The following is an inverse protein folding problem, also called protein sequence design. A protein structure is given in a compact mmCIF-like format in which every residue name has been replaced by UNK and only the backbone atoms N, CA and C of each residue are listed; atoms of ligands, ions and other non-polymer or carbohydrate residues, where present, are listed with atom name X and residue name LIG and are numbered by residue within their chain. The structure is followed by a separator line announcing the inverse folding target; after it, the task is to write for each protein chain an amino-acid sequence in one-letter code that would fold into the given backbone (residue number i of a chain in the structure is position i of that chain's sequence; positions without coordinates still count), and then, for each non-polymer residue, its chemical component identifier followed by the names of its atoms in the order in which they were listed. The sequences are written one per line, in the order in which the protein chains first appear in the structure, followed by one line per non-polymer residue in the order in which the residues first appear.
data_IF_609481127551
#
_entry.id   IF_609481127551
#
_cell.length_a   1.000
_cell.length_b   1.000
_cell.length_c   1.000
_cell.angle_alpha   90.00
_cell.angle_beta   90.00
_cell.angle_gamma   90.00
#
_symmetry.space_group_name_H-M   'P 1'
#
loop_
_entity.id
_entity.type
_entity.pdbx_description
1 polymer ?
#
# COMPACT_ATOMS: atom_id res chain seq x y z
N UNK A 1 5.07 -13.48 -12.81
CA UNK A 1 4.63 -12.35 -13.31
C UNK A 1 6.36 -11.92 -13.31
N UNK A 2 6.03 -11.07 -14.48
CA UNK A 2 7.48 -10.63 -14.59
C UNK A 2 7.49 -9.20 -13.68
N UNK A 3 8.61 -8.50 -13.91
CA UNK A 3 8.94 -7.08 -13.19
C UNK A 3 7.78 -6.15 -13.32
N UNK A 4 7.11 -5.76 -14.31
CA UNK A 4 6.22 -4.41 -14.56
C UNK A 4 4.94 -5.03 -13.56
N UNK A 5 4.29 -6.42 -13.86
CA UNK A 5 3.57 -6.66 -13.14
C UNK A 5 3.41 -7.26 -11.73
N UNK A 6 4.77 -7.43 -11.19
CA UNK A 6 5.37 -7.16 -9.56
C UNK A 6 4.86 -5.76 -9.55
N UNK A 7 5.72 -4.97 -10.05
CA UNK A 7 5.95 -3.42 -9.43
C UNK A 7 4.12 -2.73 -9.21
N UNK A 8 3.31 -3.10 -10.31
CA UNK A 8 1.86 -2.80 -10.27
C UNK A 8 1.06 -3.43 -9.46
N UNK A 9 1.26 -5.03 -9.06
CA UNK A 9 0.77 -5.09 -7.45
C UNK A 9 1.49 -4.39 -6.33
N UNK A 10 2.90 -3.89 -6.51
CA UNK A 10 3.42 -3.58 -5.48
C UNK A 10 2.95 -2.14 -4.80
N UNK A 11 2.55 -1.37 -5.85
CA UNK A 11 1.74 -0.34 -5.93
C UNK A 11 0.76 -0.41 -5.22
N UNK A 12 -0.46 -1.38 -6.06
CA UNK A 12 -1.56 -1.47 -5.56
C UNK A 12 -1.60 -1.87 -4.14
N UNK A 13 -1.04 -2.72 -3.39
CA UNK A 13 -1.22 -2.90 -2.47
C UNK A 13 -0.31 -2.16 -1.06
N UNK A 14 0.18 -0.73 -1.48
CA UNK A 14 1.10 -0.18 -1.14
C UNK A 14 2.22 -0.36 -0.37
N UNK A 15 2.99 -1.45 -0.80
CA UNK A 15 4.08 -2.23 -0.43
C UNK A 15 5.54 -1.55 -1.29
N UNK A 16 6.16 -1.88 -0.12
CA UNK A 16 7.96 -1.46 -0.64
C UNK A 16 8.34 -3.09 -1.17
N UNK A 17 9.59 -2.86 -2.28
CA UNK A 17 9.93 -4.41 -2.42
C UNK A 17 10.59 -5.03 -1.49
N UNK A 18 11.17 -4.25 -0.33
CA UNK A 18 11.88 -4.73 0.51
C UNK A 18 10.63 -5.63 1.54
N UNK A 19 9.29 -5.26 1.75
CA UNK A 19 8.44 -5.93 2.30
C UNK A 19 8.05 -7.01 1.58
N UNK A 20 8.02 -7.24 -0.09
CA UNK A 20 8.27 -8.14 -0.85
C UNK A 20 9.08 -9.25 -0.57
N UNK A 21 10.34 -8.82 -0.50
CA UNK A 21 11.85 -10.20 -0.54
C UNK A 21 11.26 -10.27 0.74
N UNK A 22 10.86 -9.54 2.11
CA UNK A 22 10.63 -10.36 3.63
C UNK A 22 9.74 -11.59 3.49
N UNK A 23 8.56 -11.45 2.61
CA UNK A 23 7.50 -12.28 2.63
C UNK A 23 8.03 -13.67 1.93
N UNK A 24 8.82 -13.24 0.79
CA UNK A 24 8.85 -14.23 -0.26
C UNK A 24 10.39 -15.01 0.38
N UNK A 25 10.81 -14.67 1.41
CA UNK A 25 12.64 -14.96 1.83
C UNK A 25 13.66 -15.17 0.96
N UNK A 26 13.35 -13.95 0.14
CA UNK A 26 14.79 -13.32 -0.49
C UNK A 26 15.20 -12.56 0.04
N UNK A 27 16.45 -12.38 -0.36
CA UNK A 27 17.38 -10.74 -0.22
C UNK A 27 16.85 -10.09 -0.75
N UNK A 28 16.68 -8.73 -0.59
CA UNK A 28 16.27 -7.47 -1.41
C UNK A 28 16.88 -7.20 -2.35
N UNK A 29 17.94 -7.20 -2.83
CA UNK A 29 19.12 -6.92 -3.81
C UNK A 29 18.64 -8.31 -4.51
N UNK A 30 19.25 -9.15 -4.21
CA UNK A 30 18.63 -10.61 -5.15
C UNK A 30 17.18 -10.41 -5.96
N UNK A 31 15.76 -10.15 -5.16
CA UNK A 31 14.72 -9.57 -5.85
C UNK A 31 15.01 -8.68 -6.67
N UNK A 32 15.65 -7.62 -6.57
CA UNK A 32 15.92 -6.16 -7.31
C UNK A 32 16.36 -6.79 -8.19
N UNK A 33 18.15 -7.60 -8.28
CA UNK A 33 18.45 -8.17 -9.69
C UNK A 33 17.98 -8.83 -10.95
N UNK A 34 16.58 -10.02 -9.74
CA UNK A 34 15.70 -10.33 -10.62
C UNK A 34 14.88 -9.85 -11.03
N UNK A 35 14.37 -8.66 -10.89
CA UNK A 35 13.30 -7.56 -11.79
C UNK A 35 14.01 -6.78 -12.77
N UNK A 36 15.24 -6.16 -12.44
CA UNK A 36 15.80 -5.60 -13.33
C UNK A 36 16.28 -6.29 -14.57
N UNK A 37 16.74 -7.38 -14.24
CA UNK A 37 17.58 -8.24 -15.60
C UNK A 37 15.86 -8.46 -16.02
N UNK A 38 14.73 -8.28 -15.87
CA UNK A 38 13.87 -8.84 -16.81
C UNK A 38 12.94 -10.26 -16.63
N UNK A 39 13.36 -10.79 -15.41
CA UNK A 39 13.18 -12.28 -14.36
C UNK A 39 11.65 -12.00 -14.17
N UNK A 40 11.55 -13.34 -13.78
CA UNK A 40 10.24 -13.57 -13.54
C UNK A 40 9.92 -14.02 -12.11
N UNK A 41 9.21 -13.99 -11.62
CA UNK A 41 8.84 -15.00 -10.36
C UNK A 41 8.99 -15.82 -10.58
N UNK A 42 8.75 -17.20 -9.81
CA UNK A 42 8.61 -18.39 -9.70
C UNK A 42 7.14 -18.47 -9.64
N UNK A 43 6.26 -19.54 -9.86
CA UNK A 43 5.02 -19.72 -9.76
C UNK A 43 4.38 -19.73 -8.69
N UNK A 44 4.82 -20.51 -7.55
CA UNK A 44 4.20 -20.05 -6.32
C UNK A 44 4.01 -18.58 -5.95
N UNK A 45 5.13 -18.00 -5.65
CA UNK A 45 5.47 -16.41 -5.43
C UNK A 45 4.45 -15.52 -6.50
N UNK A 46 4.48 -16.24 -8.17
CA UNK A 46 3.27 -15.33 -8.43
C UNK A 46 2.03 -15.21 -7.94
N UNK A 47 1.45 -16.79 -8.32
CA UNK A 47 -0.07 -17.05 -7.53
C UNK A 47 0.03 -16.03 -6.20
N UNK A 48 0.13 -16.21 -5.33
CA UNK A 48 0.43 -15.81 -4.41
C UNK A 48 0.22 -14.31 -4.05
N UNK A 49 0.66 -13.38 -4.92
CA UNK A 49 0.91 -12.00 -5.14
C UNK A 49 -0.58 -11.70 -5.76
N UNK A 50 -0.56 -12.45 -6.93
CA UNK A 50 -2.14 -11.93 -7.69
C UNK A 50 -3.25 -12.43 -6.70
N UNK A 51 -3.28 -13.45 -5.65
CA UNK A 51 -3.70 -13.71 -5.07
C UNK A 51 -4.46 -12.80 -3.99
N UNK A 52 -3.29 -11.76 -3.68
CA UNK A 52 -3.44 -10.64 -2.51
C UNK A 52 -3.97 -9.46 -3.24
N UNK A 53 -2.91 -9.29 -4.65
CA UNK A 53 -3.53 -7.95 -5.79
C UNK A 53 -5.26 -8.08 -5.70
N UNK A 54 -5.86 -9.29 -5.80
CA UNK A 54 -7.21 -9.22 -6.24
C UNK A 54 -8.43 -9.15 -4.82
N UNK A 55 -7.25 -9.97 -3.54
CA UNK A 55 -7.89 -9.60 -2.37
C UNK A 55 -8.32 -8.42 -1.80
N UNK A 56 -7.09 -7.33 -2.15
CA UNK A 56 -7.23 -5.88 -2.19
C UNK A 56 -7.73 -5.45 -2.96
N UNK A 57 -8.29 -5.60 -4.23
CA UNK A 57 -9.35 -4.76 -5.28
C UNK A 57 -10.45 -5.30 -4.61
N UNK A 58 -10.80 -6.30 -4.14
CA UNK A 58 -12.23 -6.60 -3.75
C UNK A 58 -12.94 -5.94 -2.36
N UNK A 59 -11.30 -6.13 -1.13
CA UNK A 59 -12.06 -5.41 -0.36
C UNK A 59 -10.61 -3.49 -0.47
N UNK A 60 -11.10 -3.08 -0.88
CA UNK A 60 -10.61 -1.53 -0.90
C UNK A 60 -10.76 -0.89 0.89
N UNK A 61 -9.71 -0.98 1.01
CA UNK A 61 -10.12 -0.64 2.91
C UNK A 61 -11.33 0.35 3.02
N UNK A 62 -11.68 0.10 4.27
CA UNK A 62 -13.30 1.11 4.51
C UNK A 62 -12.38 2.97 4.50
N UNK A 63 -13.53 3.12 3.48
CA UNK A 63 -12.92 4.17 3.27
C UNK A 63 -12.99 5.01 4.90
N UNK A 64 -11.92 5.39 4.98
CA UNK A 64 -11.51 6.57 6.16
C UNK A 64 -12.51 7.74 5.95
N UNK A 65 -13.43 7.95 6.12
CA UNK A 65 -14.37 9.22 5.84
C UNK A 65 -13.43 10.30 5.76
N UNK A 66 -13.63 11.55 5.46
CA UNK A 66 -12.81 12.35 5.41
C UNK A 66 -13.62 13.31 6.48
N UNK A 67 -15.16 12.87 6.80
CA UNK A 67 -16.11 13.22 7.87
C UNK A 67 -15.83 12.63 9.56
N UNK A 68 -14.49 12.18 9.42
CA UNK A 68 -14.81 12.09 11.52
C UNK A 68 -13.20 13.10 11.41
N UNK A 69 -13.30 14.17 10.69
CA UNK A 69 -12.40 15.44 11.18
C UNK A 69 -13.55 15.98 12.30
N UNK A 70 -13.00 16.16 13.17
CA UNK A 70 -14.26 16.25 14.78
C UNK A 70 -14.34 17.74 13.91
N UNK A 71 -15.51 18.42 14.40
CA UNK A 71 -16.22 20.19 14.64
C UNK A 71 -15.37 20.07 15.29
N UNK A 72 -14.28 21.23 15.68
CA UNK A 72 -13.93 22.09 16.10
C UNK A 72 -15.44 23.13 17.12
N UNK A 73 -15.00 22.21 18.34
CA UNK A 73 -15.73 22.79 19.54
C UNK A 73 -14.68 24.13 19.86
N UNK A 74 -14.64 25.15 19.11
CA UNK A 74 -14.35 26.49 19.48
C UNK A 74 -15.76 27.25 20.04
N UNK A 75 -15.85 26.63 21.03
CA UNK A 75 -17.05 27.25 21.81
C UNK A 75 -16.37 28.50 22.72
N UNK A 76 -16.87 30.03 22.06
CA UNK A 76 -16.68 31.28 23.00
C UNK A 76 -16.03 31.51 23.82
N UNK A 77 -14.69 32.62 23.33
CA UNK A 77 -14.28 33.68 24.42
C UNK A 77 -13.49 34.45 23.66
N UNK A 78 -14.35 35.45 22.73
CA UNK A 78 -14.24 36.78 23.12
C UNK A 78 -15.06 37.37 23.20
N UNK A 79 -14.61 38.63 24.26
CA UNK A 79 -15.19 39.13 25.21
C UNK A 79 -15.92 40.13 24.41
N UNK A 80 -16.75 40.89 24.15
CA UNK A 80 -17.64 41.75 23.57
C UNK A 80 -16.74 43.42 24.77
N UNK A 81 -16.76 44.24 24.25
CA UNK A 81 -15.92 45.35 24.49
C UNK A 81 -16.77 46.22 24.41
N UNK A 82 -17.92 46.26 25.26
CA UNK A 82 -18.85 47.36 25.07
C UNK A 82 -18.02 48.69 25.63
N UNK A 83 -18.06 49.41 25.21
CA UNK A 83 -17.67 50.60 24.84
C UNK A 83 -17.92 51.70 26.32
#
# INVERSE_FOLDING_TARGET
MNAYAVSRALITLGWSERRLAEHLGYHRTELRRLLEGGGKLGARPSRWLEMLENGHRDLPRPAISPMSRRPDMNTGLTMETVR
#
